data_IF_115538627207
#
_entry.id   IF_115538627207
#
_cell.length_a   1.000
_cell.length_b   1.000
_cell.length_c   1.000
_cell.angle_alpha   90.00
_cell.angle_beta   90.00
_cell.angle_gamma   90.00
#
_symmetry.space_group_name_H-M   'P 1'
#
loop_
_entity.id
_entity.type
_entity.pdbx_description
1 polymer ?
#
# COMPACT_ATOMS: atom_id res chain seq x y z
N UNK A 1 -3.32 2.00 11.99
CA UNK A 1 -2.33 1.03 11.20
C UNK A 1 -1.17 1.81 10.80
N UNK A 2 0.13 1.08 10.73
CA UNK A 2 1.68 1.57 10.44
C UNK A 2 2.06 1.44 9.26
N UNK A 3 2.12 2.99 9.12
CA UNK A 3 3.13 3.08 7.37
C UNK A 3 4.20 1.97 7.39
N UNK A 4 4.13 1.81 6.30
CA UNK A 4 5.37 1.07 5.87
C UNK A 4 6.34 1.64 4.71
N UNK A 5 7.78 1.97 4.45
CA UNK A 5 8.51 2.16 2.93
C UNK A 5 8.30 1.41 2.30
N UNK A 6 8.70 1.42 1.28
CA UNK A 6 8.30 0.26 0.02
C UNK A 6 10.05 -0.32 0.26
N UNK A 7 11.13 -0.21 0.49
CA UNK A 7 11.79 -0.64 0.96
C UNK A 7 11.92 -2.01 2.04
N UNK A 8 10.89 -1.70 2.81
CA UNK A 8 10.63 -2.71 3.86
C UNK A 8 9.91 -3.65 3.55
N UNK A 9 8.87 -3.39 2.20
CA UNK A 9 8.29 -4.21 1.75
C UNK A 9 8.81 -5.20 1.03
N UNK A 10 9.83 -4.77 0.14
CA UNK A 10 10.67 -5.41 -0.43
C UNK A 10 11.74 -6.08 0.38
N UNK A 11 12.12 -5.82 1.57
CA UNK A 11 12.71 -6.56 2.46
C UNK A 11 11.92 -7.76 3.04
N UNK A 12 10.56 -7.38 3.43
CA UNK A 12 9.45 -8.71 3.67
C UNK A 12 9.32 -9.45 3.16
N UNK A 13 8.87 -9.28 1.68
CA UNK A 13 8.86 -9.93 0.29
C UNK A 13 10.25 -10.98 0.53
N UNK A 14 11.57 -10.41 0.36
CA UNK A 14 12.65 -11.05 0.59
C UNK A 14 13.01 -12.17 1.65
N UNK A 15 12.36 -11.80 2.57
CA UNK A 15 13.13 -12.75 3.92
C UNK A 15 11.72 -13.94 4.20
N UNK A 16 10.28 -13.23 4.12
CA UNK A 16 9.12 -14.42 4.18
C UNK A 16 8.62 -14.82 3.29
N UNK A 17 8.60 -14.38 1.86
CA UNK A 17 8.64 -14.83 0.52
C UNK A 17 7.19 -14.03 0.16
N UNK A 18 6.54 -13.14 1.03
CA UNK A 18 5.12 -12.20 0.82
C UNK A 18 5.23 -11.37 1.79
N UNK A 19 4.54 -10.14 1.28
CA UNK A 19 4.09 -9.22 2.39
C UNK A 19 2.26 -9.00 2.16
N UNK A 20 1.63 -8.75 3.12
CA UNK A 20 0.09 -8.50 3.13
C UNK A 20 0.19 -7.05 4.01
N UNK A 21 -0.65 -6.29 3.11
CA UNK A 21 -0.98 -4.78 4.28
C UNK A 21 -1.97 -4.18 2.93
N UNK A 22 -2.16 -2.87 3.19
CA UNK A 22 -2.90 -2.13 2.24
C UNK A 22 -2.24 -1.23 1.48
N UNK A 23 -2.80 -0.56 0.41
CA UNK A 23 -2.48 0.52 -0.57
C UNK A 23 -3.56 1.22 -0.32
N UNK A 24 -2.94 2.84 -0.21
CA UNK A 24 -3.81 3.74 -0.02
C UNK A 24 -3.07 4.59 -1.09
N UNK A 25 -4.23 5.72 -1.68
CA UNK A 25 -4.15 6.85 -2.48
C UNK A 25 -2.73 8.06 -1.18
N UNK A 26 -1.77 8.57 -2.06
CA UNK A 26 -1.24 9.53 -0.41
C UNK A 26 -1.79 10.65 -0.32
N UNK A 27 -3.02 11.43 -1.01
CA UNK A 27 -3.48 12.37 0.27
C UNK A 27 -5.00 12.16 0.72
N UNK A 28 -4.72 10.90 0.86
CA UNK A 28 -5.95 10.29 2.01
C UNK A 28 -6.22 10.89 3.38
N UNK A 29 -7.02 11.34 3.67
CA UNK A 29 -6.55 11.86 5.31
C UNK A 29 -6.98 10.99 6.23
N UNK A 30 -5.69 10.70 6.75
CA UNK A 30 -5.74 9.30 8.19
C UNK A 30 -6.75 9.12 8.83
N UNK A 31 -8.40 9.50 8.89
CA UNK A 31 -9.22 8.97 9.57
C UNK A 31 -9.73 8.19 8.11
N UNK A 32 -9.65 8.24 6.85
CA UNK A 32 -9.86 6.86 6.06
C UNK A 32 -8.91 6.05 6.32
N UNK A 33 -7.95 5.70 6.84
CA UNK A 33 -7.16 4.76 6.80
C UNK A 33 -6.97 4.38 8.01
N UNK A 34 -7.29 5.02 9.01
CA UNK A 34 -7.59 4.28 11.05
C UNK A 34 -8.69 3.93 11.45
N UNK A 35 -9.74 4.52 10.32
CA UNK A 35 -11.38 4.69 11.06
C UNK A 35 -12.21 3.22 10.08
N UNK A 36 -12.92 3.56 10.94
CA UNK A 36 -13.97 2.46 10.60
C UNK A 36 -14.31 1.84 8.60
N UNK A 37 -14.19 3.39 8.20
CA UNK A 37 -14.21 3.36 6.55
C UNK A 37 -13.07 3.45 6.04
N UNK A 38 -11.53 2.08 6.18
CA UNK A 38 -10.63 2.45 5.78
C UNK A 38 -10.80 2.13 3.94
N UNK A 39 -10.37 3.25 3.31
CA UNK A 39 -10.24 3.24 1.88
C UNK A 39 -8.87 2.81 1.47
N UNK A 40 -8.35 1.78 1.84
CA UNK A 40 -7.10 1.07 1.68
C UNK A 40 -7.54 -0.18 0.76
N UNK A 41 -7.02 -0.46 -0.21
CA UNK A 41 -6.99 -1.93 -1.25
C UNK A 41 -6.19 -2.83 -0.10
N UNK A 42 -6.57 -3.58 0.52
CA UNK A 42 -5.71 -5.05 0.84
C UNK A 42 -5.35 -5.70 -0.02
N UNK A 43 -3.91 -6.06 -0.17
CA UNK A 43 -2.85 -7.05 -0.82
C UNK A 43 -2.17 -8.00 -0.03
N UNK A 44 -1.56 -9.35 -1.21
CA UNK A 44 -0.94 -10.14 -0.71
C UNK A 44 0.23 -9.78 -1.84
N UNK A 45 1.08 -10.15 -1.44
CA UNK A 45 2.10 -9.52 -2.53
C UNK A 45 3.62 -10.42 -2.32
N UNK A 46 3.52 -11.24 -3.78
CA UNK A 46 4.82 -12.74 -3.27
C UNK A 46 5.90 -12.76 -3.69
N UNK A 47 5.86 -11.32 -5.15
CA UNK A 47 7.22 -11.29 -5.76
C UNK A 47 7.13 -9.49 -5.67
N UNK A 48 8.76 -9.25 -6.37
CA UNK A 48 9.06 -7.90 -6.53
C UNK A 48 8.57 -7.45 -7.82
N UNK A 49 8.52 -8.07 -8.80
CA UNK A 49 7.69 -7.78 -10.20
C UNK A 49 6.37 -7.62 -9.73
N UNK A 50 5.83 -8.25 -9.11
CA UNK A 50 3.82 -8.17 -8.42
C UNK A 50 4.41 -7.02 -8.03
N UNK A 51 4.90 -7.03 -6.80
CA UNK A 51 5.11 -5.61 -6.10
C UNK A 51 4.87 -4.05 -6.81
N UNK A 52 5.56 -4.42 -8.01
CA UNK A 52 5.92 -3.03 -8.87
C UNK A 52 4.70 -2.63 -9.65
N UNK A 53 4.47 -4.11 -10.18
CA UNK A 53 2.54 -4.38 -10.93
C UNK A 53 1.60 -3.89 -10.87
N UNK A 54 1.59 -4.40 -9.39
CA UNK A 54 0.26 -3.71 -8.21
C UNK A 54 0.25 -2.10 -7.89
N UNK A 55 1.90 -1.82 -7.38
CA UNK A 55 1.55 -0.07 -7.20
C UNK A 55 1.42 0.65 -8.59
N UNK A 56 1.68 0.39 -9.81
CA UNK A 56 1.42 1.18 -11.27
C UNK A 56 0.10 1.03 -11.51
N UNK A 57 -0.53 -0.02 -11.29
CA UNK A 57 -2.54 -0.60 -11.78
C UNK A 57 -3.07 0.32 -10.65
N UNK A 58 -2.46 0.89 -9.38
CA UNK A 58 -2.93 1.00 -8.53
C UNK A 58 -3.54 2.52 -8.30
N UNK A 59 -1.82 3.34 -8.99
CA UNK A 59 -1.60 4.40 -9.15
C UNK A 59 -2.44 4.77 -10.37
N UNK A 60 -2.59 4.15 -11.44
CA UNK A 60 -3.48 4.40 -12.60
C UNK A 60 -4.77 4.36 -12.32
N UNK A 61 -5.30 3.98 -11.56
CA UNK A 61 -6.72 3.57 -11.05
C UNK A 61 -7.54 4.98 -9.87
N UNK A 62 -6.64 5.08 -8.76
CA UNK A 62 -6.93 5.72 -7.62
C UNK A 62 -5.97 6.80 -7.36
N UNK A 63 -5.08 7.55 -8.39
CA UNK A 63 -4.26 8.29 -8.01
C UNK A 63 -4.70 9.27 -8.97
N UNK A 64 -4.81 10.64 -8.71
CA UNK A 64 -4.73 11.52 -9.48
C UNK A 64 -4.38 13.15 -9.31
N UNK A 65 -4.35 14.04 -9.81
CA UNK A 65 -3.83 14.93 -9.52
C UNK A 65 -4.36 15.82 -8.36
N UNK A 66 -5.72 15.25 -7.81
CA UNK A 66 -5.96 15.92 -6.58
C UNK A 66 -5.53 14.37 -5.32
N UNK A 67 -5.42 13.46 -5.62
CA UNK A 67 -4.84 12.55 -4.50
C UNK A 67 -3.36 12.48 -4.18
N UNK A 68 -2.83 12.72 -5.47
CA UNK A 68 -1.16 12.45 -5.42
C UNK A 68 -1.03 11.26 -6.14
N UNK A 69 0.22 10.87 -6.86
CA UNK A 69 0.63 10.26 -7.89
C UNK A 69 1.55 8.90 -7.21
N UNK A 70 1.55 9.04 -5.49
CA UNK A 70 2.59 8.09 -4.65
C UNK A 70 1.49 6.94 -4.25
N UNK A 71 1.57 6.07 -3.67
CA UNK A 71 0.70 4.64 -3.35
C UNK A 71 1.87 4.04 -1.94
N UNK A 72 1.23 5.08 -0.64
CA UNK A 72 1.82 4.45 0.41
C UNK A 72 0.88 3.03 0.95
N UNK A 73 2.11 2.25 1.67
CA UNK A 73 1.66 1.00 2.19
C UNK A 73 1.66 1.07 3.52
N UNK A 74 0.58 0.34 4.12
CA UNK A 74 0.10 0.17 5.36
C UNK A 74 0.12 -1.49 5.53
N UNK A 75 -0.08 -1.70 7.30
CA UNK A 75 -0.02 -3.30 7.90
C UNK A 75 -0.86 -2.45 9.14
N UNK A 76 -1.70 -3.54 9.21
CA UNK A 76 -2.59 -3.63 10.62
C UNK A 76 -1.94 -3.74 12.14
N UNK A 77 -1.75 -2.89 12.61
CA UNK A 77 -1.15 -3.54 13.95
C UNK A 77 -1.69 -4.09 14.72
N UNK A 78 -1.44 -5.63 14.92
CA UNK A 78 -1.92 -6.73 16.30
C UNK A 78 -2.12 -5.69 17.13
#
# INVERSE_FOLDING_TARGET
>A
MLRQHKNTVKAAIRKEGYWTGFLVANKVHPAHINGLWCLGMKVKITSLEELENIIAKYAYYNCNNELGNRVPFYVQQK
#
